data_IF_315065296020
#
_entry.id   IF_315065296020
#
_cell.length_a   1.000
_cell.length_b   1.000
_cell.length_c   1.000
_cell.angle_alpha   90.00
_cell.angle_beta   90.00
_cell.angle_gamma   90.00
#
_symmetry.space_group_name_H-M   'P 1'
#
loop_
_entity.id
_entity.type
_entity.pdbx_description
1 polymer ?
#
# COMPACT_ATOMS: atom_id res chain seq x y z
N UNK A 1 7.92 27.23 -8.78
CA UNK A 1 9.19 26.80 -7.22
C UNK A 1 9.99 27.82 -6.72
N UNK A 2 9.82 28.19 -5.51
CA UNK A 2 9.84 29.19 -4.63
C UNK A 2 11.14 28.50 -3.68
N UNK A 3 12.04 29.26 -3.25
CA UNK A 3 13.25 28.10 -2.13
C UNK A 3 13.65 26.97 -2.33
N UNK A 4 13.52 26.32 -3.67
CA UNK A 4 14.43 24.81 -3.65
C UNK A 4 16.00 25.46 -3.53
N UNK A 5 16.57 23.97 -2.96
CA UNK A 5 17.75 23.95 -2.62
C UNK A 5 18.42 23.12 -3.73
N UNK A 6 19.16 23.47 -4.35
CA UNK A 6 20.08 22.46 -5.31
C UNK A 6 21.61 22.68 -4.68
N UNK A 7 21.74 21.33 -3.93
CA UNK A 7 23.15 20.97 -3.48
C UNK A 7 24.06 20.09 -4.40
N UNK A 8 25.09 20.62 -4.54
CA UNK A 8 26.00 19.20 -5.43
C UNK A 8 26.78 18.64 -3.86
N UNK A 9 25.70 17.17 -4.00
CA UNK A 9 26.62 16.16 -3.09
C UNK A 9 27.94 15.69 -3.82
N UNK A 10 28.94 16.44 -3.63
CA UNK A 10 30.41 16.03 -3.99
C UNK A 10 30.58 14.30 -4.17
N UNK A 11 31.18 13.72 -5.23
CA UNK A 11 31.97 12.69 -5.52
C UNK A 11 31.71 11.50 -4.25
N UNK A 12 30.53 11.27 -4.32
CA UNK A 12 30.24 10.01 -3.58
C UNK A 12 30.91 8.70 -3.70
N UNK A 13 31.70 7.73 -3.37
CA UNK A 13 32.42 6.66 -4.16
C UNK A 13 30.99 5.88 -4.64
N UNK A 14 30.84 4.93 -5.63
CA UNK A 14 29.60 4.48 -6.35
C UNK A 14 29.33 3.28 -5.42
N UNK A 15 27.84 3.98 -5.00
CA UNK A 15 27.22 2.96 -3.90
C UNK A 15 26.88 1.71 -4.57
N UNK A 16 27.41 0.52 -4.04
CA UNK A 16 26.74 -0.25 -4.14
C UNK A 16 25.92 -1.42 -3.44
N UNK A 17 24.41 -1.47 -3.90
CA UNK A 17 23.49 -2.44 -3.20
C UNK A 17 23.20 -3.81 -3.68
N UNK A 18 22.70 -4.56 -2.85
CA UNK A 18 21.78 -5.22 -3.55
C UNK A 18 21.04 -5.83 -2.27
N UNK A 19 19.30 -6.46 -3.35
CA UNK A 19 18.37 -6.21 -2.71
C UNK A 19 17.72 -7.60 -3.04
N UNK A 20 16.73 -8.35 -2.30
CA UNK A 20 16.17 -9.84 -2.40
C UNK A 20 15.02 -9.44 -1.72
N UNK A 21 13.35 -9.52 -3.01
CA UNK A 21 12.78 -9.33 -2.36
C UNK A 21 11.73 -10.92 -2.91
N UNK A 22 10.25 -10.97 -2.01
CA UNK A 22 9.28 -11.68 -2.50
C UNK A 22 7.98 -11.12 -2.32
N UNK A 23 8.29 -10.14 -2.72
CA UNK A 23 6.45 -8.55 -1.77
C UNK A 23 6.46 -7.83 -3.28
N UNK A 24 5.17 -7.44 -3.51
CA UNK A 24 4.60 -6.92 -4.42
C UNK A 24 5.02 -5.18 -3.87
N UNK A 25 5.19 -5.08 -2.70
CA UNK A 25 6.04 -3.62 -2.37
C UNK A 25 7.38 -3.14 -2.78
N UNK A 26 8.24 -4.29 -3.18
CA UNK A 26 8.96 -3.94 -3.72
C UNK A 26 8.91 -3.90 -5.11
N UNK A 27 8.66 -3.90 -5.86
CA UNK A 27 7.98 -3.81 -7.22
C UNK A 27 7.79 -2.48 -6.97
N UNK A 28 6.98 -1.71 -6.72
CA UNK A 28 6.62 -0.56 -6.39
C UNK A 28 7.96 0.17 -6.19
N UNK A 29 8.66 -0.51 -5.36
CA UNK A 29 9.70 0.73 -4.93
C UNK A 29 10.66 1.31 -5.95
N UNK A 30 11.02 -0.34 -7.05
CA UNK A 30 11.56 0.14 -8.27
C UNK A 30 10.77 0.82 -9.20
N UNK A 31 9.62 0.85 -9.51
CA UNK A 31 9.26 1.22 -10.66
C UNK A 31 9.05 2.91 -10.47
N UNK A 32 8.90 3.41 -9.05
CA UNK A 32 9.41 4.44 -8.33
C UNK A 32 10.36 5.32 -7.96
N UNK A 33 11.59 4.56 -7.97
CA UNK A 33 12.92 4.71 -7.77
C UNK A 33 13.08 5.11 -6.26
N UNK A 34 12.20 4.40 -5.27
CA UNK A 34 12.26 4.62 -4.23
C UNK A 34 13.40 3.57 -3.31
N UNK A 35 14.60 3.52 -3.68
CA UNK A 35 15.46 2.79 -2.66
C UNK A 35 16.08 2.74 -1.46
N UNK A 36 15.71 4.29 -0.91
CA UNK A 36 16.31 4.10 0.62
C UNK A 36 15.47 5.40 1.17
N UNK A 37 14.27 5.41 0.70
CA UNK A 37 13.08 6.42 0.89
C UNK A 37 12.33 5.73 2.65
N UNK A 38 12.19 6.33 3.58
CA UNK A 38 11.62 5.57 4.52
C UNK A 38 9.94 5.96 4.33
N UNK A 39 9.29 4.77 3.12
CA UNK A 39 8.20 5.13 2.99
C UNK A 39 7.30 3.81 3.65
N UNK A 40 5.98 4.32 3.90
CA UNK A 40 5.19 2.50 4.22
C UNK A 40 4.85 2.13 2.89
N UNK A 41 5.24 1.57 2.69
CA UNK A 41 5.40 0.74 0.54
C UNK A 41 4.28 -0.21 0.92
N UNK A 42 3.80 -1.36 2.21
CA UNK A 42 3.45 -1.88 2.16
C UNK A 42 1.57 -1.21 1.97
N UNK A 43 1.48 0.28 2.80
CA UNK A 43 0.48 0.89 2.68
C UNK A 43 -0.40 1.38 0.49
N UNK A 44 0.90 1.20 0.06
CA UNK A 44 0.64 1.84 -1.63
C UNK A 44 0.51 0.31 -1.94
N UNK A 45 1.06 -0.50 -2.06
CA UNK A 45 0.30 -2.06 -2.66
C UNK A 45 -0.74 -2.16 -2.14
N UNK A 46 -1.41 -1.72 -1.06
CA UNK A 46 -2.60 -2.12 -0.83
C UNK A 46 -3.74 -1.06 -2.19
N UNK A 47 -3.35 0.43 -2.03
CA UNK A 47 -3.77 0.63 -2.99
C UNK A 47 -3.91 0.35 -4.44
N UNK A 48 -3.54 -0.79 -4.86
CA UNK A 48 -3.31 -1.12 -5.78
C UNK A 48 -2.06 -0.66 -7.19
N UNK A 49 -1.21 0.01 -6.97
CA UNK A 49 -0.06 0.70 -7.41
C UNK A 49 0.72 -0.34 -7.78
N UNK A 50 1.02 -0.36 -8.93
CA UNK A 50 1.75 -1.48 -9.58
C UNK A 50 1.90 -2.46 -10.28
N UNK A 51 -0.28 -2.95 -9.71
CA UNK A 51 -0.26 -4.17 -10.63
C UNK A 51 -1.01 -3.77 -12.20
N UNK A 52 -0.31 -4.19 -12.75
CA UNK A 52 -1.32 -4.00 -14.14
C UNK A 52 -2.48 -4.62 -14.03
N UNK A 53 -3.13 -3.81 -14.67
CA UNK A 53 -4.68 -3.59 -14.81
C UNK A 53 -4.96 -4.58 -16.12
N UNK A 54 -4.54 -5.69 -15.91
CA UNK A 54 -4.58 -6.63 -17.40
C UNK A 54 -4.81 -8.26 -16.96
N UNK A 55 -4.57 -8.59 -15.41
CA UNK A 55 -5.32 -9.69 -14.89
C UNK A 55 -6.55 -9.84 -14.58
N UNK A 56 -7.08 -10.48 -15.89
CA UNK A 56 -8.93 -10.95 -16.00
C UNK A 56 -9.21 -11.02 -14.50
N UNK A 57 -10.33 -11.05 -14.45
CA UNK A 57 -11.02 -11.67 -12.89
C UNK A 57 -11.24 -13.03 -13.11
N UNK A 58 -9.72 -13.65 -12.96
CA UNK A 58 -9.66 -15.11 -12.87
C UNK A 58 -9.18 -15.47 -11.42
N UNK A 59 -10.25 -15.28 -10.35
CA UNK A 59 -9.43 -16.10 -9.12
C UNK A 59 -8.62 -17.19 -9.17
N UNK A 60 -7.66 -17.46 -8.57
CA UNK A 60 -6.47 -18.67 -8.43
C UNK A 60 -5.04 -18.82 -9.15
N UNK A 61 -4.62 -17.75 -9.83
CA UNK A 61 -2.80 -17.51 -10.32
C UNK A 61 -2.00 -17.57 -8.92
N UNK A 62 -2.09 -18.38 -8.47
CA UNK A 62 -0.55 -18.39 -7.39
C UNK A 62 0.98 -18.19 -8.09
N UNK A 63 0.58 -17.24 -8.62
CA UNK A 63 2.38 -17.16 -9.55
C UNK A 63 2.86 -16.16 -8.12
N UNK A 64 4.38 -17.12 -7.51
CA UNK A 64 4.89 -16.58 -6.85
C UNK A 64 5.89 -15.87 -7.62
N UNK A 65 6.45 -14.28 -7.27
CA UNK A 65 7.58 -14.20 -8.28
C UNK A 65 8.85 -13.70 -6.80
N UNK A 66 9.62 -14.20 -6.87
CA UNK A 66 10.68 -13.93 -6.09
C UNK A 66 11.74 -13.01 -6.99
N UNK A 67 12.11 -11.90 -6.84
CA UNK A 67 13.50 -10.93 -7.56
C UNK A 67 14.28 -10.41 -6.92
N UNK A 68 15.62 -10.69 -7.26
CA UNK A 68 16.94 -9.78 -6.77
C UNK A 68 17.22 -8.70 -7.52
N UNK A 69 17.72 -7.89 -6.95
CA UNK A 69 18.60 -6.61 -7.42
C UNK A 69 19.65 -6.00 -7.14
N UNK A 70 20.10 -6.06 -8.41
CA UNK A 70 22.03 -5.27 -7.49
C UNK A 70 21.33 -4.01 -8.34
N UNK A 71 22.42 -2.91 -7.67
CA UNK A 71 22.23 -1.60 -8.15
C UNK A 71 23.67 -0.76 -7.91
N UNK A 72 23.67 0.16 -8.92
CA UNK A 72 25.03 0.79 -8.64
C UNK A 72 24.56 2.26 -8.67
N UNK A 73 24.77 2.86 -7.55
CA UNK A 73 24.13 4.18 -7.54
C UNK A 73 25.47 5.63 -7.18
N UNK A 74 25.36 6.42 -8.50
CA UNK A 74 26.50 7.74 -7.94
C UNK A 74 25.08 8.63 -8.31
N UNK A 75 24.77 9.59 -7.05
CA UNK A 75 24.63 10.74 -6.93
C UNK A 75 25.36 11.69 -6.78
N UNK A 76 25.23 12.98 -7.53
CA UNK A 76 26.33 14.51 -7.55
C UNK A 76 25.27 15.71 -7.20
N UNK A 77 24.18 14.93 -7.45
CA UNK A 77 23.02 16.91 -6.92
C UNK A 77 21.91 16.11 -6.26
N UNK A 78 21.08 16.75 -4.91
CA UNK A 78 20.20 16.56 -4.22
C UNK A 78 19.57 17.79 -4.65
N UNK A 79 18.34 18.11 -4.88
CA UNK A 79 17.04 18.86 -5.39
C UNK A 79 16.36 18.70 -4.09
N UNK A 80 16.12 19.52 -3.08
CA UNK A 80 15.08 19.71 -2.15
C UNK A 80 14.08 20.87 -2.47
N UNK A 81 12.93 20.21 -2.51
CA UNK A 81 11.81 21.09 -2.51
C UNK A 81 11.06 21.39 -1.25
N UNK A 82 10.54 22.75 -0.61
CA UNK A 82 10.28 23.04 0.38
C UNK A 82 8.69 22.99 -0.04
N UNK A 83 8.20 21.75 0.76
CA UNK A 83 6.73 22.03 0.57
C UNK A 83 5.91 22.45 0.99
N UNK A 84 6.28 23.63 1.99
CA UNK A 84 5.42 25.15 2.22
C UNK A 84 5.49 25.65 1.16
N UNK A 85 5.84 25.90 0.07
CA UNK A 85 6.31 26.72 -0.71
C UNK A 85 5.80 26.16 -2.19
N UNK A 86 5.29 25.07 -2.55
CA UNK A 86 4.27 24.28 -3.27
C UNK A 86 3.03 24.26 -3.53
N UNK A 87 2.52 25.04 -4.42
CA UNK A 87 1.30 24.97 -4.21
C UNK A 87 0.51 24.26 -5.41
N UNK A 88 -0.69 24.07 -5.40
CA UNK A 88 -1.34 23.94 -6.31
C UNK A 88 -1.82 24.34 -7.34
N UNK A 89 -1.43 23.60 -8.96
CA UNK A 89 -2.06 24.66 -10.06
C UNK A 89 -3.43 25.00 -9.53
N UNK A 90 -4.11 25.79 -10.36
CA UNK A 90 -5.19 26.08 -10.25
C UNK A 90 -6.32 25.24 -11.43
N UNK A 91 -5.59 24.79 -12.05
CA UNK A 91 -5.88 23.18 -13.05
C UNK A 91 -5.92 22.11 -12.51
N UNK A 92 -5.04 21.46 -11.59
CA UNK A 92 -5.44 20.62 -10.75
C UNK A 92 -6.38 20.67 -9.76
N UNK A 93 -6.65 21.95 -8.97
CA UNK A 93 -7.44 22.53 -8.18
C UNK A 93 -9.08 22.44 -8.81
N UNK A 94 -8.91 22.88 -10.72
CA UNK A 94 -10.48 22.67 -10.83
C UNK A 94 -10.56 20.77 -10.79
N UNK A 95 -9.92 20.48 -11.58
CA UNK A 95 -10.49 19.40 -12.15
C UNK A 95 -10.75 18.18 -10.82
N UNK A 96 -9.92 18.29 -9.38
CA UNK A 96 -10.61 17.69 -7.91
C UNK A 96 -12.00 18.49 -7.56
N UNK A 97 -12.19 19.70 -8.10
CA UNK A 97 -13.78 20.27 -7.57
C UNK A 97 -14.97 19.33 -8.30
N UNK A 98 -14.50 19.37 -9.60
CA UNK A 98 -14.84 18.62 -10.13
C UNK A 98 -15.14 17.74 -10.04
N UNK A 99 -14.08 16.29 -10.07
CA UNK A 99 -14.30 14.89 -9.56
C UNK A 99 -15.10 15.35 -7.95
N UNK A 100 -15.06 16.09 -7.19
CA UNK A 100 -16.16 15.68 -5.77
C UNK A 100 -17.53 16.14 -6.53
N UNK A 101 -18.04 16.64 -7.39
CA UNK A 101 -19.07 17.08 -7.84
C UNK A 101 -19.94 16.19 -8.56
N UNK A 102 -18.85 15.04 -8.79
CA UNK A 102 -19.09 13.75 -9.75
C UNK A 102 -20.25 12.76 -9.15
N UNK A 103 -20.98 12.20 -9.93
CA UNK A 103 -21.47 10.88 -9.34
C UNK A 103 -21.13 10.07 -8.99
N UNK A 104 -19.84 9.43 -9.08
CA UNK A 104 -18.78 8.85 -8.87
C UNK A 104 -17.49 9.14 -8.43
N UNK A 105 -17.41 10.30 -7.68
CA UNK A 105 -15.81 10.85 -7.63
C UNK A 105 -14.66 9.65 -7.56
N UNK A 106 -15.31 8.58 -6.83
CA UNK A 106 -14.16 7.37 -6.85
C UNK A 106 -13.24 7.07 -8.19
N UNK A 107 -14.13 6.90 -9.45
CA UNK A 107 -13.14 6.48 -10.72
C UNK A 107 -12.47 7.85 -11.37
N UNK A 108 -13.45 9.43 -10.94
CA UNK A 108 -13.00 10.70 -10.90
C UNK A 108 -11.41 10.64 -10.32
N UNK A 109 -11.28 10.50 -9.46
CA UNK A 109 -10.23 10.26 -8.28
C UNK A 109 -8.65 9.37 -9.32
N UNK A 110 -9.53 8.41 -9.24
CA UNK A 110 -8.43 7.51 -10.01
C UNK A 110 -7.86 7.58 -11.48
N UNK A 111 -8.54 8.44 -11.92
CA UNK A 111 -8.31 9.45 -13.20
C UNK A 111 -6.98 10.22 -12.90
N UNK A 112 -7.84 11.32 -12.19
CA UNK A 112 -6.59 12.22 -11.53
C UNK A 112 -4.94 11.69 -10.93
N UNK A 113 -4.91 10.43 -10.57
CA UNK A 113 -3.97 9.53 -10.11
C UNK A 113 -3.26 9.41 -11.14
N UNK A 114 -3.79 8.94 -12.36
CA UNK A 114 -3.26 8.27 -13.98
C UNK A 114 -2.42 9.61 -14.32
N UNK A 115 -3.45 10.80 -14.09
CA UNK A 115 -3.02 11.77 -15.32
C UNK A 115 -1.49 13.07 -14.41
N UNK A 116 -2.13 12.98 -13.28
CA UNK A 116 -1.12 14.13 -12.12
C UNK A 116 -0.26 13.39 -11.40
N UNK A 117 0.08 11.81 -11.30
CA UNK A 117 0.39 10.95 -10.54
C UNK A 117 0.04 11.27 -9.24
N UNK A 118 0.40 10.52 -8.55
CA UNK A 118 0.16 10.37 -7.10
C UNK A 118 0.33 10.89 -5.78
N UNK A 119 1.81 10.99 -5.94
CA UNK A 119 3.11 11.89 -5.16
C UNK A 119 3.85 12.78 -5.53
N UNK A 120 4.69 13.87 -5.52
CA UNK A 120 5.55 14.48 -5.23
C UNK A 120 6.91 14.05 -4.50
N UNK A 121 8.05 14.01 -4.50
CA UNK A 121 8.79 13.74 -3.73
C UNK A 121 9.10 14.85 -3.38
N UNK A 122 9.67 15.42 -1.97
CA UNK A 122 10.07 16.66 -1.55
C UNK A 122 12.10 16.71 -2.14
N UNK A 123 12.10 15.35 -1.89
CA UNK A 123 13.76 15.39 -2.10
C UNK A 123 14.17 14.61 -3.25
N UNK A 124 15.06 14.92 -4.28
CA UNK A 124 14.99 14.31 -5.47
C UNK A 124 17.02 14.01 -5.48
N UNK A 125 17.34 13.00 -5.38
CA UNK A 125 18.74 12.82 -6.03
C UNK A 125 19.00 12.67 -7.72
N UNK A 126 19.84 13.31 -8.27
CA UNK A 126 19.84 13.49 -9.59
C UNK A 126 21.31 12.51 -9.70
N UNK A 127 21.64 11.75 -10.47
CA UNK A 127 22.68 11.77 -11.98
C UNK A 127 22.73 10.28 -12.47
N UNK A 128 22.70 9.28 -11.96
CA UNK A 128 23.19 8.16 -12.21
C UNK A 128 22.92 6.82 -11.67
N UNK A 129 22.15 5.84 -11.95
CA UNK A 129 21.89 4.12 -11.74
C UNK A 129 22.16 3.31 -12.28
N UNK A 130 22.64 2.42 -12.40
CA UNK A 130 22.90 1.35 -13.18
C UNK A 130 22.11 0.03 -12.31
N UNK A 131 20.71 -0.77 -12.44
CA UNK A 131 20.57 -1.80 -11.92
C UNK A 131 20.36 -3.10 -12.89
N UNK A 132 20.87 -3.99 -12.28
CA UNK A 132 20.41 -5.80 -12.86
C UNK A 132 19.82 -6.08 -11.91
N UNK A 133 18.67 -6.59 -12.51
CA UNK A 133 17.69 -7.42 -11.80
C UNK A 133 17.45 -8.93 -12.18
N UNK A 134 17.28 -9.59 -11.68
CA UNK A 134 17.15 -10.71 -11.60
C UNK A 134 15.64 -11.56 -11.33
N UNK A 135 14.41 -12.42 -11.71
CA UNK A 135 13.69 -12.75 -11.17
C UNK A 135 13.42 -13.62 -11.79
N UNK A 136 12.69 -14.91 -10.86
CA UNK A 136 12.28 -16.22 -10.83
C UNK A 136 10.94 -16.12 -10.50
N UNK A 137 9.94 -16.54 -11.93
CA UNK A 137 8.52 -16.31 -12.22
C UNK A 137 8.23 -17.79 -12.16
N UNK A 138 7.46 -18.19 -10.83
CA UNK A 138 6.64 -19.93 -10.85
C UNK A 138 5.17 -19.87 -10.86
N UNK A 139 4.74 -20.55 -12.29
CA UNK A 139 3.37 -20.84 -12.71
C UNK A 139 3.04 -20.73 -13.73
N UNK A 140 1.56 -21.05 -14.03
CA UNK A 140 1.38 -21.20 -15.73
C UNK A 140 1.38 -19.53 -16.10
N UNK A 141 2.12 -19.26 -17.02
CA UNK A 141 2.04 -17.91 -17.83
C UNK A 141 2.26 -18.30 -19.13
N UNK A 142 2.17 -17.33 -19.80
CA UNK A 142 2.03 -17.58 -21.46
C UNK A 142 3.66 -16.83 -21.33
N UNK A 143 4.10 -16.83 -22.39
CA UNK A 143 5.35 -16.31 -23.10
C UNK A 143 5.10 -14.84 -23.26
N UNK A 144 4.00 -14.42 -24.06
CA UNK A 144 3.03 -13.44 -23.84
C UNK A 144 3.13 -12.23 -23.16
N UNK A 145 2.55 -12.74 -22.12
CA UNK A 145 2.10 -12.36 -20.94
C UNK A 145 3.75 -11.83 -20.28
N UNK A 146 4.65 -12.64 -20.52
CA UNK A 146 5.90 -12.48 -19.77
C UNK A 146 6.60 -11.26 -20.40
N UNK A 147 6.08 -11.45 -21.73
CA UNK A 147 6.93 -10.10 -22.78
C UNK A 147 6.27 -8.74 -22.14
N UNK A 148 5.07 -8.77 -22.09
CA UNK A 148 4.11 -7.58 -21.62
C UNK A 148 4.47 -7.09 -20.08
N UNK A 149 4.92 -7.87 -19.18
CA UNK A 149 4.97 -7.76 -17.95
C UNK A 149 6.72 -7.10 -17.91
N UNK A 150 7.42 -7.36 -18.60
CA UNK A 150 9.24 -7.21 -18.78
C UNK A 150 9.42 -5.97 -19.17
N UNK A 151 8.56 -5.56 -20.27
CA UNK A 151 8.99 -4.45 -21.31
C UNK A 151 9.76 -5.06 -22.47
N UNK A 152 9.73 -3.94 -23.10
CA UNK A 152 10.27 -4.64 -24.90
C UNK A 152 11.95 -4.69 -25.01
N UNK A 153 12.53 -4.44 -24.32
CA UNK A 153 14.05 -4.60 -24.07
C UNK A 153 15.21 -5.65 -23.20
N UNK A 154 14.21 -6.88 -22.72
CA UNK A 154 14.88 -7.51 -22.12
C UNK A 154 15.09 -8.71 -23.09
N UNK A 155 16.64 -9.22 -22.81
CA UNK A 155 17.26 -10.20 -23.88
C UNK A 155 17.63 -11.43 -22.44
N UNK A 156 17.13 -12.98 -23.23
CA UNK A 156 17.59 -14.14 -22.51
C UNK A 156 16.62 -14.37 -20.94
N UNK A 157 15.50 -15.06 -22.16
CA UNK A 157 14.66 -16.08 -21.09
C UNK A 157 15.08 -18.08 -20.76
N UNK A 158 15.26 -18.20 -19.59
CA UNK A 158 15.79 -19.75 -19.17
C UNK A 158 14.26 -20.70 -19.11
N UNK A 159 14.35 -21.30 -19.77
CA UNK A 159 12.78 -22.19 -19.90
C UNK A 159 13.08 -23.19 -18.68
N UNK A 160 12.90 -23.71 -17.80
CA UNK A 160 13.52 -24.95 -16.57
C UNK A 160 11.96 -25.11 -15.83
N UNK A 161 11.51 -25.96 -16.20
CA UNK A 161 10.10 -26.78 -15.78
C UNK A 161 9.27 -25.68 -14.80
N UNK A 162 8.05 -25.43 -15.85
CA UNK A 162 6.93 -24.35 -15.37
C UNK A 162 7.28 -22.96 -14.23
N UNK A 163 8.72 -22.78 -14.26
CA UNK A 163 9.69 -21.87 -13.63
C UNK A 163 10.30 -20.80 -14.74
N UNK A 164 9.85 -19.81 -14.94
CA UNK A 164 10.62 -18.65 -15.90
C UNK A 164 12.08 -17.72 -15.01
N UNK A 165 13.11 -18.21 -15.32
CA UNK A 165 14.56 -17.27 -14.52
C UNK A 165 14.86 -16.21 -16.10
N UNK A 166 14.73 -14.95 -15.53
CA UNK A 166 15.14 -13.98 -16.78
C UNK A 166 16.34 -13.17 -15.63
N UNK A 167 16.75 -12.31 -16.61
CA UNK A 167 18.11 -11.11 -16.13
C UNK A 167 17.78 -9.63 -16.86
N UNK A 168 17.76 -9.04 -16.66
CA UNK A 168 17.81 -7.45 -17.02
C UNK A 168 18.20 -6.71 -16.71
N UNK A 169 19.32 -5.68 -17.41
CA UNK A 169 19.95 -4.47 -16.93
C UNK A 169 19.13 -3.08 -17.44
N UNK A 170 19.07 -2.31 -16.22
CA UNK A 170 18.72 -0.92 -16.80
C UNK A 170 19.38 -0.08 -16.50
N UNK A 171 19.69 1.01 -17.07
CA UNK A 171 20.51 2.23 -16.57
C UNK A 171 19.81 3.24 -17.15
N UNK A 172 19.92 4.37 -15.88
CA UNK A 172 19.09 5.78 -16.26
C UNK A 172 20.23 6.52 -15.83
N UNK A 173 19.88 7.46 -16.59
CA UNK A 173 21.33 8.46 -16.67
C UNK A 173 22.79 8.58 -17.43
N UNK A 174 23.25 9.29 -17.70
CA UNK A 174 24.85 9.19 -18.78
C UNK A 174 24.00 9.03 -20.22
N UNK A 175 25.42 9.07 -20.38
CA UNK A 175 25.44 8.32 -22.35
C UNK A 175 24.89 7.09 -22.13
N UNK A 176 24.20 6.52 -23.16
CA UNK A 176 23.95 5.31 -23.32
C UNK A 176 25.08 4.38 -23.62
N UNK A 177 25.37 3.25 -23.42
CA UNK A 177 26.08 2.65 -24.02
C UNK A 177 25.30 1.82 -25.03
N UNK A 178 26.63 1.71 -26.47
CA UNK A 178 26.50 0.82 -27.42
C UNK A 178 25.77 -0.73 -27.09
N UNK A 179 26.33 -1.27 -26.16
CA UNK A 179 26.23 -2.90 -25.46
C UNK A 179 26.47 -2.29 -23.97
N UNK A 180 25.16 -3.02 -23.10
CA UNK A 180 24.79 -2.99 -21.86
C UNK A 180 25.41 -4.31 -21.45
N UNK A 181 26.13 -5.08 -22.37
CA UNK A 181 26.78 -6.07 -21.19
C UNK A 181 28.29 -5.77 -21.39
N UNK A 182 28.58 -4.60 -21.79
CA UNK A 182 29.94 -4.51 -21.95
C UNK A 182 30.17 -2.88 -21.17
N UNK A 183 29.33 -2.55 -19.89
CA UNK A 183 29.64 -1.31 -20.03
C UNK A 183 30.92 -1.09 -18.96
N UNK A 184 31.38 -0.07 -19.41
CA UNK A 184 32.37 0.99 -19.60
C UNK A 184 32.18 1.54 -18.04
N UNK A 185 32.09 1.08 -16.93
CA UNK A 185 32.01 1.98 -15.77
C UNK A 185 32.69 3.63 -15.59
N UNK A 186 33.65 3.16 -15.97
CA UNK A 186 34.54 4.66 -16.13
C UNK A 186 34.46 5.76 -17.48
N UNK A 187 34.01 5.31 -18.47
CA UNK A 187 33.36 6.23 -19.65
C UNK A 187 31.95 6.57 -19.04
N UNK A 188 31.57 6.09 -18.89
CA UNK A 188 30.01 6.07 -18.25
C UNK A 188 29.70 7.02 -17.28
N UNK A 189 30.74 7.04 -16.28
CA UNK A 189 30.58 7.65 -15.48
C UNK A 189 31.64 9.10 -15.55
N UNK A 190 32.36 9.52 -16.99
CA UNK A 190 32.79 10.18 -17.28
C UNK A 190 31.81 11.25 -17.97
N UNK A 191 30.94 10.77 -18.68
CA UNK A 191 29.65 11.18 -19.06
C UNK A 191 28.64 12.11 -18.35
N UNK A 192 28.98 12.07 -16.76
CA UNK A 192 28.22 12.86 -16.00
C UNK A 192 28.91 14.17 -15.88
N UNK A 193 29.68 14.77 -16.67
CA UNK A 193 30.54 15.87 -16.64
C UNK A 193 29.48 16.46 -17.39
N UNK A 194 28.75 16.41 -17.67
CA UNK A 194 27.84 17.10 -18.60
C UNK A 194 26.28 16.85 -17.83
N UNK A 195 26.15 18.20 -17.41
CA UNK A 195 24.34 18.49 -16.86
C UNK A 195 23.37 17.98 -17.14
N UNK A 196 23.40 18.00 -18.55
CA UNK A 196 22.23 17.63 -19.69
C UNK A 196 22.28 15.86 -19.80
N UNK A 197 22.99 14.81 -19.17
CA UNK A 197 23.30 13.80 -19.14
C UNK A 197 22.57 13.27 -17.56
N UNK A 198 22.43 13.99 -16.49
CA UNK A 198 21.60 13.48 -15.16
C UNK A 198 20.40 13.52 -15.28
N UNK A 199 20.22 12.43 -14.60
CA UNK A 199 18.31 12.15 -14.58
C UNK A 199 17.99 11.53 -12.97
N UNK A 200 17.34 11.62 -12.97
CA UNK A 200 16.38 11.49 -11.32
C UNK A 200 16.51 10.05 -11.23
N UNK A 201 17.50 9.85 -10.12
CA UNK A 201 17.38 8.46 -9.99
C UNK A 201 17.14 7.70 -8.61
N UNK A 202 16.57 8.31 -7.37
CA UNK A 202 15.81 8.54 -6.41
C UNK A 202 15.02 9.90 -5.86
N UNK A 203 14.21 9.25 -5.54
CA UNK A 203 12.74 10.31 -5.10
C UNK A 203 12.40 9.64 -3.80
N UNK A 204 12.64 10.66 -2.79
CA UNK A 204 11.99 10.81 -1.33
C UNK A 204 11.47 11.60 -0.31
N UNK A 205 10.68 11.21 0.62
CA UNK A 205 9.93 11.76 1.14
C UNK A 205 8.58 12.17 0.21
N UNK A 206 8.13 10.73 -0.43
CA UNK A 206 6.98 11.22 -1.12
C UNK A 206 6.08 11.74 -0.48
N UNK A 207 5.15 13.19 -0.89
CA UNK A 207 3.89 13.71 -0.70
C UNK A 207 2.34 13.10 -1.64
N UNK A 208 1.18 13.00 -0.98
CA UNK A 208 0.48 13.12 -1.73
C UNK A 208 0.03 14.31 -2.47
N UNK A 209 0.08 13.97 -3.87
CA UNK A 209 -0.37 15.27 -4.63
C UNK A 209 -2.28 16.12 -4.02
N UNK A 210 -2.62 15.31 -3.62
CA UNK A 210 -3.93 16.04 -2.77
C UNK A 210 -3.24 16.74 -1.32
N UNK A 211 -2.39 16.48 -0.99
CA UNK A 211 -2.01 17.55 0.22
C UNK A 211 -1.71 19.01 0.01
N UNK A 212 -1.36 19.36 -1.21
CA UNK A 212 -1.00 20.64 -1.69
C UNK A 212 -2.37 21.38 -1.84
N UNK A 213 -3.80 20.83 -1.64
CA UNK A 213 -5.09 21.01 -1.48
C UNK A 213 -5.29 22.00 -0.39
N UNK A 214 -6.25 23.17 -0.89
CA UNK A 214 -7.15 23.84 0.68
C UNK A 214 -7.70 22.56 1.57
N UNK A 215 -7.68 22.95 3.08
CA UNK A 215 -8.42 22.26 3.81
C UNK A 215 -9.80 22.05 3.40
N UNK A 216 -10.46 22.60 2.94
CA UNK A 216 -12.08 22.32 2.94
C UNK A 216 -12.04 21.28 1.72
N UNK A 217 -11.14 21.29 0.54
CA UNK A 217 -10.84 20.34 -0.18
C UNK A 217 -10.58 19.14 -0.06
N UNK A 218 -9.63 18.98 1.23
CA UNK A 218 -9.42 17.81 2.23
C UNK A 218 -10.49 17.27 2.31
N UNK A 219 -11.23 17.25 3.83
CA UNK A 219 -12.39 16.87 4.43
C UNK A 219 -13.50 15.70 3.08
N UNK A 220 -13.25 17.11 2.06
CA UNK A 220 -14.62 16.22 1.26
C UNK A 220 -13.73 15.49 0.63
N UNK A 221 -12.60 15.42 0.05
CA UNK A 221 -11.96 14.11 -0.71
C UNK A 221 -12.10 13.09 -0.08
N UNK A 222 -11.58 13.39 1.63
CA UNK A 222 -11.90 11.74 2.14
C UNK A 222 -13.34 11.59 2.14
N UNK A 223 -14.46 12.36 2.87
CA UNK A 223 -15.70 12.06 2.42
C UNK A 223 -16.15 10.78 1.55
N UNK A 224 -15.68 11.63 -0.18
CA UNK A 224 -16.09 11.39 -1.68
C UNK A 224 -15.34 10.00 -1.64
N UNK A 225 -14.18 9.46 -0.63
CA UNK A 225 -13.65 8.37 -1.23
C UNK A 225 -14.10 7.19 -0.31
N UNK A 226 -14.92 7.37 1.02
CA UNK A 226 -16.04 6.39 1.86
C UNK A 226 -15.18 6.43 2.90
N UNK A 227 -15.34 5.13 3.17
CA UNK A 227 -15.28 4.16 4.51
C UNK A 227 -14.43 3.15 4.11
N UNK A 228 -13.29 3.30 4.48
CA UNK A 228 -12.24 2.10 4.76
C UNK A 228 -12.88 0.82 6.27
N UNK A 229 -11.88 -0.17 5.30
CA UNK A 229 -11.86 -1.51 6.92
C UNK A 229 -10.54 -1.40 7.38
N UNK A 230 -10.37 -0.20 8.61
CA UNK A 230 -8.66 -0.35 9.31
C UNK A 230 -8.18 -1.95 10.08
N UNK A 231 -9.36 -2.51 10.37
CA UNK A 231 -8.42 -3.61 11.05
C UNK A 231 -9.90 -4.81 10.68
N UNK A 232 -9.68 -5.95 10.35
CA UNK A 232 -10.50 -7.03 10.61
C UNK A 232 -9.70 -8.28 11.03
N UNK A 233 -10.85 -8.96 12.00
CA UNK A 233 -9.89 -10.25 12.24
C UNK A 233 -11.21 -11.16 12.86
N UNK A 234 -10.53 -12.68 13.07
CA UNK A 234 -11.50 -13.62 13.64
C UNK A 234 -10.55 -14.13 15.18
N UNK A 235 -11.10 -14.71 16.01
CA UNK A 235 -10.89 -14.48 16.94
C UNK A 235 -11.29 -15.86 17.26
N UNK A 236 -10.72 -16.77 17.76
CA UNK A 236 -11.45 -18.15 18.58
C UNK A 236 -11.65 -18.03 19.91
N UNK A 237 -12.85 -18.38 20.91
CA UNK A 237 -12.75 -18.08 21.96
C UNK A 237 -13.60 -19.20 22.71
N UNK A 238 -12.82 -20.12 23.55
CA UNK A 238 -13.95 -21.24 24.36
C UNK A 238 -14.72 -20.45 25.74
N UNK A 239 -16.06 -20.56 25.34
CA UNK A 239 -16.85 -19.49 26.79
C UNK A 239 -17.48 -20.79 27.11
N UNK A 240 -17.20 -20.92 28.82
CA UNK A 240 -18.74 -21.26 29.91
C UNK A 240 -19.66 -20.47 30.31
N UNK A 241 -20.79 -21.21 29.41
CA UNK A 241 -21.70 -20.14 30.14
C UNK A 241 -22.57 -20.90 31.13
N UNK A 242 -22.38 -20.17 32.54
CA UNK A 242 -22.80 -20.77 33.69
C UNK A 242 -24.13 -20.45 33.69
N UNK A 243 -24.43 -19.31 33.83
CA UNK A 243 -25.85 -18.38 34.39
C UNK A 243 -26.82 -18.31 33.49
N UNK A 244 -28.03 -18.27 33.61
CA UNK A 244 -29.17 -18.17 32.73
C UNK A 244 -29.25 -16.45 32.47
N UNK A 245 -29.55 -16.24 31.60
CA UNK A 245 -29.39 -14.68 30.59
C UNK A 245 -28.54 -13.82 31.38
N UNK A 246 -27.33 -14.08 31.82
CA UNK A 246 -25.88 -13.36 32.04
C UNK A 246 -25.19 -13.27 30.36
N UNK A 247 -25.54 -12.00 30.25
CA UNK A 247 -24.25 -12.03 29.33
C UNK A 247 -22.98 -11.95 29.64
N UNK A 248 -21.62 -12.08 28.61
CA UNK A 248 -20.24 -12.44 29.09
C UNK A 248 -19.96 -11.10 28.35
N UNK A 249 -19.02 -10.40 28.97
CA UNK A 249 -18.01 -9.41 28.46
C UNK A 249 -16.81 -9.87 28.21
N UNK A 250 -16.45 -9.81 26.88
CA UNK A 250 -15.29 -10.71 25.72
C UNK A 250 -14.37 -9.09 25.37
N UNK A 251 -13.12 -9.15 25.84
CA UNK A 251 -12.39 -7.89 25.44
C UNK A 251 -11.73 -8.03 24.51
N UNK A 252 -11.74 -7.56 23.94
CA UNK A 252 -11.06 -7.00 22.04
C UNK A 252 -9.63 -7.15 22.14
N UNK A 253 -8.83 -7.83 21.65
CA UNK A 253 -7.46 -7.62 22.02
C UNK A 253 -6.56 -6.86 20.59
N UNK A 254 -7.26 -5.30 20.55
CA UNK A 254 -7.15 -4.71 19.63
C UNK A 254 -5.89 -4.21 19.55
N UNK A 255 -4.82 -3.83 18.41
CA UNK A 255 -3.32 -3.76 18.31
C UNK A 255 -3.29 -2.50 18.84
N UNK A 256 -2.06 -2.09 18.22
CA UNK A 256 -1.63 -0.64 19.01
C UNK A 256 -1.89 0.67 17.98
N UNK A 257 -2.04 0.64 17.10
CA UNK A 257 -2.09 0.90 15.86
C UNK A 257 -3.88 1.58 15.47
N UNK A 258 -4.54 0.44 16.06
CA UNK A 258 -5.64 0.19 15.94
C UNK A 258 -6.19 1.44 17.18
N UNK A 259 -5.70 0.96 18.43
CA UNK A 259 -5.96 1.51 19.41
C UNK A 259 -6.06 3.65 19.16
N UNK A 260 -5.14 3.73 18.31
CA UNK A 260 -4.97 5.53 17.96
C UNK A 260 -5.79 5.74 17.46
N UNK A 261 -6.91 4.57 16.66
CA UNK A 261 -7.69 5.02 15.61
C UNK A 261 -9.04 5.62 16.46
N UNK A 262 -9.49 4.34 17.27
CA UNK A 262 -10.39 4.26 18.01
C UNK A 262 -10.93 5.73 19.01
N UNK A 263 -9.29 5.72 19.58
CA UNK A 263 -9.04 6.94 20.67
C UNK A 263 -9.33 8.38 19.97
N UNK A 264 -9.17 8.39 18.64
CA UNK A 264 -9.37 9.58 17.86
C UNK A 264 -10.76 10.33 17.71
N UNK A 265 -11.30 11.08 18.50
CA UNK A 265 -12.34 12.27 18.42
C UNK A 265 -12.61 12.74 17.07
N UNK A 266 -11.61 13.16 16.15
CA UNK A 266 -11.75 13.22 14.83
C UNK A 266 -12.23 12.68 13.70
N UNK A 267 -11.98 11.32 14.30
CA UNK A 267 -12.96 9.84 12.96
C UNK A 267 -13.73 9.42 13.40
N UNK A 268 -14.83 9.46 12.71
CA UNK A 268 -16.05 8.35 12.92
C UNK A 268 -15.82 7.17 12.51
N UNK A 269 -15.17 6.54 13.52
CA UNK A 269 -15.12 5.14 13.40
C UNK A 269 -16.17 4.33 14.48
N UNK A 270 -15.91 2.85 13.31
CA UNK A 270 -17.08 2.36 14.34
C UNK A 270 -16.80 0.80 14.00
N UNK A 271 -17.19 0.02 15.20
CA UNK A 271 -16.75 -1.23 15.55
C UNK A 271 -17.95 -1.96 15.20
N UNK A 272 -17.88 -3.25 14.03
CA UNK A 272 -18.59 -4.03 14.00
C UNK A 272 -18.24 -5.64 14.69
N UNK A 273 -18.95 -6.33 14.67
CA UNK A 273 -18.85 -7.62 15.14
C UNK A 273 -19.96 -8.31 15.44
N UNK A 274 -19.60 -9.43 15.28
CA UNK A 274 -20.37 -10.97 14.98
C UNK A 274 -19.86 -11.98 15.61
N UNK A 275 -20.90 -13.27 16.02
CA UNK A 275 -20.57 -14.11 16.75
C UNK A 275 -21.15 -15.44 16.48
N UNK A 276 -20.30 -16.23 16.22
CA UNK A 276 -20.85 -17.93 15.33
C UNK A 276 -20.47 -19.01 16.50
N UNK A 277 -21.08 -19.83 16.64
CA UNK A 277 -20.93 -21.28 17.07
C UNK A 277 -20.32 -21.87 16.21
N UNK A 278 -18.89 -22.75 16.73
CA UNK A 278 -18.37 -23.53 15.60
C UNK A 278 -18.73 -24.52 16.10
N UNK A 279 -19.43 -25.13 16.84
CA UNK A 279 -20.18 -26.74 17.52
C UNK A 279 -20.79 -26.97 17.01
N UNK A 280 -22.06 -26.06 16.27
CA UNK A 280 -23.14 -26.44 15.32
C UNK A 280 -24.59 -26.64 15.92
N UNK A 281 -24.79 -25.83 16.94
CA UNK A 281 -25.88 -26.85 18.28
C UNK A 281 -27.08 -25.54 17.19
N UNK A 282 -27.94 -26.53 16.97
CA UNK A 282 -29.07 -26.31 16.34
C UNK A 282 -30.24 -25.61 16.88
N UNK A 283 -29.86 -25.37 18.11
CA UNK A 283 -30.78 -24.67 19.30
C UNK A 283 -30.55 -23.47 19.76
N UNK A 284 -29.42 -22.80 19.54
CA UNK A 284 -28.43 -21.84 20.69
C UNK A 284 -28.52 -20.97 19.11
N UNK A 285 -28.26 -19.57 19.35
CA UNK A 285 -28.07 -18.48 18.51
C UNK A 285 -27.42 -17.12 19.33
N UNK A 286 -26.16 -16.60 18.94
CA UNK A 286 -25.54 -15.91 19.81
C UNK A 286 -25.67 -14.42 19.03
N UNK A 287 -25.69 -13.52 19.95
CA UNK A 287 -25.65 -12.27 19.57
C UNK A 287 -25.04 -11.65 20.34
N UNK A 288 -24.31 -10.57 20.05
CA UNK A 288 -23.49 -9.30 20.71
C UNK A 288 -23.62 -8.03 20.22
N UNK A 289 -23.11 -7.08 21.24
CA UNK A 289 -23.11 -6.18 21.31
C UNK A 289 -21.72 -5.15 21.82
N UNK A 290 -21.60 -4.33 20.93
CA UNK A 290 -20.59 -3.55 20.93
C UNK A 290 -20.06 -2.45 22.42
N UNK A 291 -19.76 -2.60 23.00
CA UNK A 291 -19.68 -1.93 24.61
C UNK A 291 -18.44 -0.69 24.71
N UNK A 292 -19.12 0.48 24.50
CA UNK A 292 -17.86 1.65 24.32
C UNK A 292 -18.29 2.50 25.96
N UNK A 293 -16.76 2.20 26.83
CA UNK A 293 -16.82 2.85 28.10
C UNK A 293 -16.61 4.47 27.78
N UNK A 294 -17.54 4.37 28.42
CA UNK A 294 -16.88 6.33 28.70
C UNK A 294 -16.28 7.14 29.17
N UNK A 295 -15.48 5.88 29.62
CA UNK A 295 -14.31 5.91 30.94
C UNK A 295 -12.81 6.29 29.76
N UNK A 296 -12.77 6.23 28.74
CA UNK A 296 -11.78 6.13 27.75
C UNK A 296 -10.97 4.93 27.45
N UNK A 297 -11.46 3.66 28.28
CA UNK A 297 -11.44 1.96 28.00
C UNK A 297 -11.78 1.71 26.81
N UNK A 298 -10.74 0.76 26.08
CA UNK A 298 -11.17 0.34 25.21
C UNK A 298 -12.41 -0.55 24.82
N UNK A 299 -12.90 -0.46 23.91
CA UNK A 299 -14.35 -1.37 23.14
C UNK A 299 -14.48 -2.80 23.92
N UNK A 300 -15.17 -3.35 24.10
CA UNK A 300 -15.35 -4.82 24.49
C UNK A 300 -16.73 -5.00 23.71
N UNK A 301 -16.74 -6.43 23.52
CA UNK A 301 -18.28 -7.01 23.28
C UNK A 301 -18.80 -7.77 24.27
N UNK A 302 -20.30 -7.25 24.98
CA UNK A 302 -21.47 -7.64 25.36
C UNK A 302 -22.14 -9.20 24.40
N UNK A 303 -21.60 -10.69 24.92
CA UNK A 303 -22.00 -11.27 23.82
C UNK A 303 -23.40 -12.25 24.81
N UNK A 304 -24.51 -12.30 24.53
CA UNK A 304 -25.33 -12.77 24.65
C UNK A 304 -25.73 -14.21 23.88
N UNK A 305 -26.14 -15.26 25.23
CA UNK A 305 -26.29 -16.80 24.03
C UNK A 305 -28.01 -16.73 24.75
N UNK A 306 -28.81 -16.59 23.28
CA UNK A 306 -30.06 -16.90 23.24
C UNK A 306 -30.46 -18.84 22.92
N UNK A 307 -31.43 -18.60 24.17
CA UNK A 307 -31.74 -20.42 24.14
C UNK A 307 -33.17 -20.57 23.68
N UNK A 308 -34.00 -21.70 23.00
CA UNK A 308 -34.96 -21.57 22.93
C UNK A 308 -35.78 -21.81 24.47
N UNK A 309 -36.77 -20.61 24.86
CA UNK A 309 -37.48 -20.34 26.43
C UNK A 309 -38.29 -22.06 26.85
N UNK A 310 -38.11 -22.70 25.92
CA UNK A 310 -39.07 -23.82 26.45
C UNK A 310 -37.90 -24.66 26.89
N UNK A 311 -36.48 -24.52 27.24
CA UNK A 311 -35.64 -25.62 26.98
C UNK A 311 -34.84 -25.34 28.85
N UNK A 312 -34.21 -26.18 29.37
CA UNK A 312 -34.17 -26.25 31.14
C UNK A 312 -32.72 -25.41 30.42
N UNK A 313 -31.79 -24.68 31.24
CA UNK A 313 -30.90 -23.81 30.60
C UNK A 313 -29.98 -24.87 31.15
N UNK A 314 -28.89 -25.54 30.47
CA UNK A 314 -27.56 -26.14 30.48
C UNK A 314 -26.23 -25.41 31.01
N UNK A 315 -25.73 -25.39 31.45
CA UNK A 315 -24.54 -25.18 31.27
C UNK A 315 -23.27 -26.00 30.00
N UNK A 316 -22.33 -25.29 29.38
CA UNK A 316 -22.15 -25.43 28.04
C UNK A 316 -21.16 -25.18 28.29
N UNK A 317 -20.06 -25.40 27.73
CA UNK A 317 -18.85 -25.11 26.75
C UNK A 317 -19.17 -25.03 25.52
N UNK A 318 -19.15 -23.81 25.39
CA UNK A 318 -19.20 -23.10 23.22
C UNK A 318 -17.91 -22.83 23.37
N UNK A 319 -17.48 -23.26 21.99
CA UNK A 319 -16.40 -22.78 20.95
C UNK A 319 -16.98 -21.80 20.19
N UNK A 320 -16.52 -20.38 20.11
CA UNK A 320 -17.42 -19.44 19.20
C UNK A 320 -16.13 -18.57 18.69
N UNK A 321 -16.85 -18.30 17.54
CA UNK A 321 -15.83 -17.49 16.45
C UNK A 321 -16.14 -16.37 16.95
N UNK A 322 -15.80 -15.12 17.11
CA UNK A 322 -15.58 -13.90 16.92
C UNK A 322 -15.27 -12.95 15.85
N UNK A 323 -16.27 -12.94 14.79
CA UNK A 323 -15.66 -11.59 13.58
C UNK A 323 -15.99 -10.54 13.99
N UNK A 324 -14.74 -9.57 13.94
CA UNK A 324 -14.90 -7.87 13.98
C UNK A 324 -14.30 -7.23 13.13
N UNK A 325 -14.49 -5.73 13.16
CA UNK A 325 -14.04 -5.16 12.32
C UNK A 325 -13.83 -3.62 12.58
N UNK A 326 -12.51 -2.47 12.35
CA UNK A 326 -12.77 -1.66 12.79
C UNK A 326 -12.68 -1.14 11.34
N UNK A 327 -14.45 -0.17 11.17
CA UNK A 327 -14.62 0.95 9.90
C UNK A 327 -14.48 2.42 10.39
N UNK A 328 -14.14 3.05 9.58
CA UNK A 328 -14.14 4.55 8.94
C UNK A 328 -13.68 5.14 8.28
N UNK A 329 -13.36 6.84 8.45
CA UNK A 329 -12.95 7.21 7.13
C UNK A 329 -11.86 7.37 7.37
N UNK A 330 -10.81 7.37 5.78
CA UNK A 330 -9.31 7.71 5.65
C UNK A 330 -9.10 8.66 6.68
N UNK A 331 -7.84 8.76 7.10
CA UNK A 331 -7.00 9.55 8.12
C UNK A 331 -6.37 10.72 7.10
N UNK A 332 -5.70 10.19 6.34
CA UNK A 332 -4.57 10.90 5.43
C UNK A 332 -5.30 10.80 3.95
N UNK A 333 -4.49 11.49 2.93
CA UNK A 333 -4.73 11.56 1.40
C UNK A 333 -4.05 10.81 0.65
N UNK A 334 -4.17 9.14 1.36
CA UNK A 334 -3.54 7.82 1.39
C UNK A 334 -5.12 6.93 0.73
N UNK A 335 -4.83 6.87 -0.35
CA UNK A 335 -6.18 6.58 -0.93
C UNK A 335 -6.02 5.01 -1.83
N UNK A 336 -6.40 4.41 -1.19
CA UNK A 336 -7.04 2.65 -1.50
C UNK A 336 -8.32 2.68 -2.36
N UNK A 337 -8.20 3.16 -3.68
CA UNK A 337 -9.54 3.65 -4.50
C UNK A 337 -10.13 2.03 -4.74
N UNK A 338 -9.57 0.80 -4.26
CA UNK A 338 -9.89 -0.49 -4.50
C UNK A 338 -10.68 -1.18 -3.59
N UNK A 339 -10.38 -0.90 -2.19
CA UNK A 339 -11.23 -1.31 -0.96
C UNK A 339 -12.46 -0.97 -0.37
N UNK A 340 -13.07 -0.50 -1.41
CA UNK A 340 -14.43 0.12 -0.81
C UNK A 340 -15.76 -0.73 -0.66
N UNK A 341 -16.35 -0.43 0.41
CA UNK A 341 -17.87 -1.09 1.22
C UNK A 341 -18.81 -0.04 0.36
N UNK A 342 -19.18 -0.71 -0.51
CA UNK A 342 -20.65 0.18 -0.83
C UNK A 342 -21.42 0.54 -0.21
#
# INVERSE_FOLDING_TARGET
MKDCIFEEIGNEECKAGEFNSSSCEEEMMDKNLFFNADINVKYFVKLGIGKSFKTSDNKSSQVKTDYSYNFIKYGKALLKLNFEHLEATQEFIEVVKKALSSKDPAEQFKQIVKDFGQFIPTEVILVQLSTEKSGEISGKLSIEDLKIKMGKKSTHLKEKSNDYNYKYTKIIGGEQPDDIKNLDIGNWVGSLNNYRCWYCIEFRNPISIFQFLPNDLHERIIKSVGITIHHSTIETCDLVLEEYKKPIQFRLEIPTDIKKIIKNKDVDCKILATVTDITESKNDFFTCQVLFPSDGRLPSLIIHRVQNPFKLFKKRECKLNIGWMVIGYYRDFNFDFSTRLK
#
